data_IF_191131826924
#
_entry.id   IF_191131826924
#
_cell.length_a   1.000
_cell.length_b   1.000
_cell.length_c   1.000
_cell.angle_alpha   90.00
_cell.angle_beta   90.00
_cell.angle_gamma   90.00
#
_symmetry.space_group_name_H-M   'P 1'
#
loop_
_entity.id
_entity.type
_entity.pdbx_description
1 polymer ?
#
# COMPACT_ATOMS: atom_id res chain seq x y z
N UNK A 1 14.27 -22.50 -8.53
CA UNK A 1 15.35 -22.12 -6.86
C UNK A 1 13.90 -23.26 -6.31
N UNK A 2 14.59 -23.91 -5.69
CA UNK A 2 13.27 -25.57 -5.09
C UNK A 2 14.17 -26.18 -4.09
N UNK A 3 13.31 -26.67 -2.97
CA UNK A 3 13.97 -27.32 -1.73
C UNK A 3 14.08 -29.00 -2.67
N UNK A 4 13.33 -29.45 -3.14
CA UNK A 4 12.88 -30.71 -3.20
C UNK A 4 13.25 -31.13 -5.35
N UNK A 5 13.51 -31.59 -5.48
CA UNK A 5 14.11 -31.57 -6.61
C UNK A 5 13.07 -32.46 -7.62
N UNK A 6 12.32 -32.20 -9.44
CA UNK A 6 11.69 -33.31 -9.98
C UNK A 6 11.79 -34.47 -10.01
N UNK A 7 13.09 -34.88 -10.12
CA UNK A 7 13.20 -36.29 -9.64
C UNK A 7 12.43 -37.20 -8.47
N UNK A 8 12.91 -36.65 -7.21
CA UNK A 8 12.40 -36.72 -6.07
C UNK A 8 10.79 -36.77 -6.02
N UNK A 9 10.31 -35.47 -6.30
CA UNK A 9 8.80 -35.33 -6.64
C UNK A 9 8.62 -36.18 -7.00
N UNK A 10 8.77 -36.83 -8.45
CA UNK A 10 8.13 -38.00 -9.50
C UNK A 10 8.40 -39.51 -8.51
N UNK A 11 9.33 -39.82 -7.87
CA UNK A 11 9.46 -40.62 -7.20
C UNK A 11 8.69 -40.77 -5.84
N UNK A 12 8.68 -39.63 -5.23
CA UNK A 12 7.83 -39.62 -3.50
C UNK A 12 6.00 -39.78 -4.25
N UNK A 13 6.08 -38.49 -5.07
CA UNK A 13 4.44 -38.65 -5.44
C UNK A 13 3.76 -39.00 -6.60
N UNK A 14 4.82 -39.34 -7.63
CA UNK A 14 4.58 -40.09 -8.85
C UNK A 14 3.84 -38.57 -9.64
N UNK A 15 4.56 -37.21 -9.50
CA UNK A 15 4.34 -35.93 -10.42
C UNK A 15 5.57 -35.85 -11.11
N UNK A 16 4.99 -35.58 -12.67
CA UNK A 16 5.89 -35.48 -13.64
C UNK A 16 5.85 -33.29 -13.59
N UNK A 17 6.99 -32.89 -13.22
CA UNK A 17 7.24 -31.56 -13.34
C UNK A 17 8.77 -31.00 -14.14
N UNK A 18 8.88 -30.01 -14.50
CA UNK A 18 10.52 -29.52 -15.18
C UNK A 18 10.63 -28.97 -14.02
N UNK A 19 11.93 -28.31 -14.14
CA UNK A 19 12.54 -27.81 -13.45
C UNK A 19 12.31 -26.21 -13.49
N UNK A 20 11.84 -25.72 -14.17
CA UNK A 20 11.73 -24.12 -14.40
C UNK A 20 10.06 -24.02 -14.12
N UNK A 21 8.73 -25.14 -14.47
CA UNK A 21 7.93 -25.57 -14.05
C UNK A 21 7.68 -24.86 -12.41
N UNK A 22 8.70 -26.12 -11.77
CA UNK A 22 8.49 -26.40 -10.75
C UNK A 22 9.29 -25.26 -9.83
N UNK A 23 9.88 -24.45 -9.58
CA UNK A 23 10.78 -23.50 -9.08
C UNK A 23 11.68 -22.05 -10.11
N UNK A 24 11.53 -21.98 -11.54
CA UNK A 24 12.05 -21.33 -12.24
C UNK A 24 11.97 -19.79 -11.82
N UNK A 25 12.10 -19.17 -12.34
CA UNK A 25 12.66 -17.01 -12.39
C UNK A 25 11.53 -16.78 -12.40
N UNK A 26 10.56 -17.18 -13.21
CA UNK A 26 9.14 -16.98 -13.49
C UNK A 26 8.13 -17.24 -11.55
N UNK A 27 8.33 -18.40 -12.00
CA UNK A 27 7.45 -18.86 -10.58
C UNK A 27 7.68 -18.51 -9.27
N UNK A 28 9.18 -18.22 -9.31
CA UNK A 28 9.74 -17.33 -7.88
C UNK A 28 9.26 -15.80 -7.80
N UNK A 29 8.85 -15.17 -8.96
CA UNK A 29 8.40 -13.99 -9.19
C UNK A 29 7.10 -13.81 -8.94
N UNK A 30 6.60 -14.52 -10.01
CA UNK A 30 4.91 -14.27 -9.91
C UNK A 30 4.09 -15.70 -8.76
N UNK A 31 4.36 -16.60 -8.39
CA UNK A 31 3.74 -17.64 -7.41
C UNK A 31 4.28 -17.16 -6.11
N UNK A 32 5.28 -17.45 -5.86
CA UNK A 32 6.00 -17.85 -4.64
C UNK A 32 6.57 -16.12 -3.90
N UNK A 33 6.50 -15.54 -4.52
CA UNK A 33 6.66 -13.82 -4.09
C UNK A 33 8.30 -13.77 -3.70
N UNK A 34 9.12 -14.88 -3.75
CA UNK A 34 10.36 -15.44 -2.99
C UNK A 34 11.45 -14.49 -3.80
N UNK A 35 11.75 -14.02 -5.20
CA UNK A 35 12.68 -13.25 -5.89
C UNK A 35 11.38 -12.03 -6.07
N UNK A 36 11.67 -10.88 -5.48
CA UNK A 36 11.95 -9.60 -5.31
C UNK A 36 12.01 -8.50 -6.93
N UNK A 37 12.72 -9.09 -7.89
CA UNK A 37 12.96 -8.67 -9.38
C UNK A 37 13.51 -10.09 -10.28
N UNK A 38 12.94 -9.62 -11.42
CA UNK A 38 13.15 -10.46 -12.64
C UNK A 38 13.24 -9.66 -13.47
N UNK A 39 14.96 -10.58 -14.51
CA UNK A 39 15.68 -9.63 -15.42
C UNK A 39 15.89 -11.17 -16.27
N UNK A 40 15.67 -10.43 -17.73
CA UNK A 40 15.81 -11.23 -19.19
C UNK A 40 16.98 -11.47 -19.57
N UNK A 41 17.99 -10.60 -18.77
CA UNK A 41 19.19 -10.46 -18.93
C UNK A 41 20.20 -10.12 -17.60
N UNK A 42 21.77 -10.75 -17.78
CA UNK A 42 22.09 -10.19 -16.54
C UNK A 42 23.06 -9.04 -16.56
N UNK A 43 22.99 -8.10 -17.74
CA UNK A 43 22.94 -6.83 -18.19
C UNK A 43 21.69 -6.09 -17.57
N UNK A 44 20.90 -6.56 -17.36
CA UNK A 44 19.17 -6.00 -17.31
C UNK A 44 19.59 -6.11 -15.50
N UNK A 45 19.78 -7.30 -15.04
CA UNK A 45 19.79 -7.90 -13.75
C UNK A 45 20.79 -6.89 -12.95
N UNK A 46 22.39 -6.69 -13.81
CA UNK A 46 23.26 -5.15 -12.90
C UNK A 46 22.71 -4.25 -13.20
N UNK A 47 21.63 -3.82 -13.78
CA UNK A 47 20.70 -2.14 -13.92
C UNK A 47 20.10 -2.03 -12.45
N UNK A 48 19.18 -3.41 -12.80
CA UNK A 48 18.90 -3.22 -11.81
C UNK A 48 19.16 -3.27 -10.12
N UNK A 49 20.35 -3.99 -9.61
CA UNK A 49 20.92 -3.63 -8.69
C UNK A 49 22.04 -2.51 -8.64
N UNK A 50 22.63 -2.02 -9.51
CA UNK A 50 22.90 -0.63 -9.26
C UNK A 50 21.58 0.15 -8.85
N UNK A 51 20.66 0.27 -9.35
CA UNK A 51 19.32 1.21 -8.79
C UNK A 51 19.40 1.46 -7.97
N UNK A 52 18.35 -0.10 -7.31
CA UNK A 52 18.19 -0.44 -5.76
C UNK A 52 19.36 -0.39 -5.15
N UNK A 53 20.67 -0.40 -5.28
CA UNK A 53 21.40 0.45 -4.42
C UNK A 53 21.76 2.54 -4.60
N UNK A 54 21.70 2.34 -5.21
CA UNK A 54 21.14 4.00 -5.41
C UNK A 54 20.12 4.33 -4.71
N UNK A 55 18.98 3.71 -3.71
CA UNK A 55 18.06 3.90 -3.11
C UNK A 55 18.21 3.84 -1.93
N UNK A 56 19.29 2.78 -1.77
CA UNK A 56 19.34 2.27 0.09
C UNK A 56 20.73 2.90 0.36
N UNK A 57 20.98 2.91 2.08
CA UNK A 57 22.10 3.63 2.35
C UNK A 57 23.30 2.20 2.23
N UNK A 58 24.22 2.38 2.17
CA UNK A 58 25.35 1.20 2.45
C UNK A 58 25.68 0.83 3.62
N UNK A 59 24.53 1.05 4.96
CA UNK A 59 24.26 0.34 6.49
C UNK A 59 23.11 0.83 6.70
N UNK A 60 22.71 0.09 7.72
CA UNK A 60 21.20 0.18 8.89
C UNK A 60 21.54 1.47 9.49
N UNK A 61 23.01 2.31 9.76
CA UNK A 61 23.39 3.31 10.82
C UNK A 61 22.98 4.87 9.58
N UNK A 62 23.36 4.77 8.42
CA UNK A 62 23.34 5.95 7.97
C UNK A 62 21.55 5.95 7.44
N UNK A 63 21.31 7.12 6.93
CA UNK A 63 20.44 7.64 6.01
C UNK A 63 20.75 7.57 4.50
N UNK A 64 19.82 7.05 2.87
CA UNK A 64 20.42 6.92 2.20
C UNK A 64 20.92 8.55 1.63
N UNK A 65 21.91 8.62 0.70
CA UNK A 65 22.15 10.23 0.23
C UNK A 65 21.34 10.76 -0.36
N UNK A 66 21.29 11.94 -0.16
CA UNK A 66 20.40 12.59 -1.26
C UNK A 66 20.65 13.25 -2.48
N UNK A 67 19.83 13.05 -3.44
CA UNK A 67 20.23 13.37 -5.17
C UNK A 67 19.79 14.68 -5.50
N UNK A 68 20.11 15.04 -6.33
CA UNK A 68 19.65 16.55 -6.79
C UNK A 68 18.13 16.49 -7.06
N UNK A 69 17.35 17.81 -6.16
CA UNK A 69 16.33 18.18 -6.32
C UNK A 69 15.77 18.01 -7.86
N UNK A 70 14.83 17.15 -8.09
CA UNK A 70 14.11 17.05 -9.38
C UNK A 70 12.81 17.46 -9.57
N UNK A 71 11.72 18.16 -10.81
CA UNK A 71 10.46 18.37 -10.29
C UNK A 71 10.21 16.59 -11.39
N UNK A 72 8.64 16.12 -11.13
CA UNK A 72 8.44 15.26 -11.87
C UNK A 72 8.62 15.65 -13.66
N UNK A 73 9.15 14.44 -14.36
CA UNK A 73 9.80 14.80 -15.88
C UNK A 73 8.30 15.00 -16.89
N UNK A 74 7.00 14.88 -16.73
CA UNK A 74 5.91 15.04 -16.91
C UNK A 74 4.70 16.03 -16.48
N UNK A 75 4.04 17.17 -17.06
CA UNK A 75 3.34 17.90 -17.29
C UNK A 75 2.20 16.99 -17.79
N UNK A 76 2.55 15.76 -18.06
CA UNK A 76 1.15 14.61 -18.52
C UNK A 76 0.93 14.13 -17.44
N UNK A 77 1.30 13.92 -16.49
CA UNK A 77 1.01 13.38 -15.30
C UNK A 77 0.40 14.64 -14.36
N UNK A 78 -0.64 15.01 -14.68
CA UNK A 78 -1.96 16.05 -14.37
C UNK A 78 -2.19 14.77 -13.82
N UNK A 79 -2.10 15.13 -12.44
CA UNK A 79 -3.54 14.27 -11.42
C UNK A 79 -4.73 14.78 -11.52
N UNK A 80 -5.46 15.12 -11.82
CA UNK A 80 -7.01 15.81 -11.97
C UNK A 80 -6.83 14.76 -13.34
N UNK A 81 -6.13 14.59 -14.26
CA UNK A 81 -6.47 14.32 -15.77
C UNK A 81 -6.06 12.20 -15.39
N UNK A 82 -5.44 11.89 -14.68
CA UNK A 82 -5.34 10.32 -14.16
C UNK A 82 -6.08 9.83 -13.02
N UNK A 83 -6.73 10.55 -12.43
CA UNK A 83 -7.51 10.55 -11.18
C UNK A 83 -9.11 10.47 -11.29
N UNK A 84 -10.19 9.10 -11.40
CA UNK A 84 -11.18 9.06 -11.90
C UNK A 84 -11.85 10.09 -11.36
N UNK A 85 -12.84 10.97 -11.80
CA UNK A 85 -13.93 11.54 -11.02
C UNK A 85 -15.07 10.79 -10.58
N UNK A 86 -15.42 9.62 -11.46
CA UNK A 86 -16.40 8.33 -11.01
C UNK A 86 -15.49 7.51 -9.89
N UNK A 87 -16.05 6.97 -8.68
CA UNK A 87 -15.95 7.10 -7.66
C UNK A 87 -15.56 4.98 -7.75
N UNK A 88 -16.08 4.76 -9.08
CA UNK A 88 -16.28 3.09 -8.80
C UNK A 88 -14.93 2.88 -10.64
N UNK A 89 -14.82 4.09 -11.01
CA UNK A 89 -13.66 3.63 -11.79
C UNK A 89 -12.08 3.58 -11.45
N UNK A 90 -11.45 2.08 -11.72
CA UNK A 90 -10.16 1.78 -11.62
C UNK A 90 -9.35 2.66 -12.32
N UNK A 91 -8.10 3.16 -11.67
CA UNK A 91 -6.70 3.71 -11.87
C UNK A 91 -5.52 2.73 -11.59
N UNK A 92 -4.49 2.83 -12.51
CA UNK A 92 -3.00 2.94 -11.85
C UNK A 92 -2.64 3.74 -10.64
N UNK A 93 -2.20 3.10 -9.79
CA UNK A 93 -2.07 3.64 -8.49
C UNK A 93 -0.33 4.47 -9.08
N UNK A 94 0.28 3.62 -9.74
CA UNK A 94 1.74 3.41 -10.01
C UNK A 94 1.41 5.36 -11.11
N UNK A 95 0.74 5.89 -11.59
CA UNK A 95 0.75 6.98 -12.54
C UNK A 95 0.31 7.82 -11.55
N UNK A 96 0.00 7.89 -10.25
CA UNK A 96 -0.27 9.11 -9.31
C UNK A 96 1.00 8.81 -8.99
N UNK A 97 1.77 7.59 -8.30
CA UNK A 97 3.19 8.01 -8.02
C UNK A 97 4.05 8.96 -8.59
N UNK A 98 4.11 8.29 -9.85
CA UNK A 98 4.62 9.22 -10.88
C UNK A 98 4.80 10.62 -11.53
N UNK A 99 3.34 11.35 -10.97
CA UNK A 99 2.96 12.56 -10.94
C UNK A 99 3.57 13.32 -9.92
N UNK A 100 4.20 12.55 -8.37
CA UNK A 100 4.30 13.36 -7.59
C UNK A 100 5.96 13.38 -7.20
N UNK A 101 6.47 12.24 -7.76
CA UNK A 101 7.94 11.89 -7.57
C UNK A 101 8.97 12.33 -8.56
N UNK A 102 10.43 12.81 -8.00
CA UNK A 102 11.46 12.79 -9.17
C UNK A 102 11.91 12.18 -9.80
N UNK A 103 12.11 13.06 -11.27
CA UNK A 103 11.81 12.46 -12.27
C UNK A 103 10.94 11.92 -13.20
N UNK A 104 9.86 11.52 -12.59
CA UNK A 104 8.34 10.62 -12.70
C UNK A 104 9.01 9.01 -12.42
N UNK A 105 10.68 8.53 -11.81
CA UNK A 105 10.79 7.46 -11.71
C UNK A 105 10.69 7.11 -10.59
N UNK A 106 10.11 5.52 -10.68
CA UNK A 106 9.14 4.41 -9.94
C UNK A 106 9.96 3.30 -9.70
N UNK A 107 10.50 3.08 -9.01
CA UNK A 107 11.37 1.62 -8.97
C UNK A 107 10.78 0.62 -7.81
N UNK A 108 9.61 0.26 -8.78
CA UNK A 108 8.73 -1.05 -8.25
C UNK A 108 9.73 -2.52 -7.68
N UNK A 109 9.03 -2.86 -6.75
CA UNK A 109 9.32 -3.91 -5.57
C UNK A 109 8.62 -5.32 -6.45
N UNK A 110 8.88 -6.63 -6.74
CA UNK A 110 7.70 -7.43 -6.54
C UNK A 110 6.80 -7.10 -7.36
N UNK A 111 6.68 -6.07 -8.61
CA UNK A 111 5.80 -5.93 -9.46
C UNK A 111 4.86 -6.95 -10.15
N UNK A 112 5.55 -8.41 -10.07
CA UNK A 112 4.61 -9.63 -10.45
C UNK A 112 4.47 -10.48 -9.70
N UNK A 113 3.87 -10.00 -8.25
CA UNK A 113 3.72 -11.01 -7.30
C UNK A 113 2.71 -10.08 -6.61
N UNK A 114 1.48 -10.50 -6.24
CA UNK A 114 0.43 -10.20 -5.21
C UNK A 114 0.11 -8.06 -5.96
N UNK A 115 -0.07 -8.14 -7.15
CA UNK A 115 -0.36 -6.66 -7.89
C UNK A 115 -1.81 -6.16 -7.54
N UNK A 116 -1.98 -6.58 -6.66
CA UNK A 116 -3.37 -5.79 -5.63
C UNK A 116 -2.36 -4.79 -4.90
N UNK A 117 -1.46 -4.80 -4.55
CA UNK A 117 -0.64 -3.93 -3.95
C UNK A 117 0.39 -3.50 -4.10
N UNK A 118 1.50 -2.42 -4.21
CA UNK A 118 2.63 -1.82 -5.01
C UNK A 118 3.17 -1.37 -4.05
N UNK A 119 4.34 -1.78 -4.15
CA UNK A 119 5.42 -1.48 -3.68
C UNK A 119 6.85 -0.76 -3.94
N UNK A 120 7.74 0.29 -3.58
CA UNK A 120 8.99 0.27 -4.32
C UNK A 120 9.38 2.01 -3.92
N UNK A 121 10.52 2.11 -4.42
CA UNK A 121 11.34 3.34 -3.98
C UNK A 121 10.96 4.58 -5.35
N UNK A 122 10.87 5.61 -4.57
CA UNK A 122 11.21 6.56 -5.37
C UNK A 122 11.88 7.95 -4.58
N UNK A 123 12.37 8.96 -5.23
CA UNK A 123 12.76 10.11 -4.78
C UNK A 123 11.39 11.27 -4.72
N UNK A 124 11.56 11.70 -3.40
CA UNK A 124 11.14 13.35 -2.61
C UNK A 124 12.00 14.25 -2.92
N UNK A 125 12.00 15.53 -3.89
CA UNK A 125 13.05 16.66 -3.61
C UNK A 125 14.30 15.76 -3.25
N UNK A 126 15.06 14.78 -3.53
CA UNK A 126 16.19 13.93 -3.83
C UNK A 126 16.03 13.32 -2.83
N UNK A 127 15.31 13.10 -1.52
CA UNK A 127 15.27 12.15 -0.68
C UNK A 127 14.27 11.22 -1.05
N UNK A 128 14.90 9.95 -0.52
CA UNK A 128 14.76 8.79 -1.39
C UNK A 128 13.57 8.02 0.28
N UNK A 129 12.53 7.83 -0.71
CA UNK A 129 11.36 7.59 0.46
C UNK A 129 10.49 5.35 -0.42
N UNK A 130 10.66 4.95 0.78
CA UNK A 130 9.54 3.80 0.20
C UNK A 130 7.95 4.45 0.40
N UNK A 131 7.25 3.56 -1.20
CA UNK A 131 6.02 3.91 -1.19
C UNK A 131 5.25 2.31 -0.86
N UNK A 132 3.63 2.39 -0.22
CA UNK A 132 3.21 1.43 -0.27
C UNK A 132 1.81 1.75 -0.65
N UNK A 133 0.93 1.47 -1.70
CA UNK A 133 -0.21 1.79 -2.02
C UNK A 133 -0.87 0.72 -2.76
N UNK A 134 -1.78 0.87 -2.49
CA UNK A 134 -3.57 -0.03 -3.13
C UNK A 134 -3.28 0.10 -4.70
N UNK A 135 -3.65 -0.86 -5.42
CA UNK A 135 -4.17 -0.50 -6.52
C UNK A 135 -5.10 -1.27 -6.79
N UNK A 136 -5.92 -0.06 -7.14
CA UNK A 136 -7.49 -0.44 -7.80
C UNK A 136 -7.77 -0.91 -9.34
N UNK A 137 -6.74 -0.61 -9.89
CA UNK A 137 -6.94 -1.53 -11.21
C UNK A 137 -6.89 -3.47 -11.05
N UNK A 138 -6.37 -3.98 -9.52
CA UNK A 138 -6.41 -5.37 -9.50
C UNK A 138 -7.48 -5.19 -8.13
N UNK A 139 -7.96 -6.48 -8.03
CA UNK A 139 -9.03 -6.34 -6.65
C UNK A 139 -9.60 -5.44 -6.46
N UNK A 140 -10.02 -4.08 -6.77
CA UNK A 140 -10.28 -3.38 -6.38
C UNK A 140 -9.05 -2.27 -5.25
N UNK A 141 -8.36 -3.05 -4.96
CA UNK A 141 -6.75 -2.46 -4.05
C UNK A 141 -6.54 -2.84 -2.43
N UNK A 142 -8.02 -4.04 -2.27
CA UNK A 142 -8.19 -4.97 -1.38
C UNK A 142 -7.19 -5.79 -1.02
N UNK A 143 -6.39 -5.88 0.44
CA UNK A 143 -5.93 -6.62 0.99
C UNK A 143 -5.49 -8.12 0.93
N UNK A 144 -4.98 -8.89 0.39
CA UNK A 144 -5.12 -10.26 0.85
C UNK A 144 -4.31 -10.90 1.38
N UNK A 145 -3.89 -12.12 1.75
CA UNK A 145 -2.68 -13.05 2.70
C UNK A 145 -1.31 -12.50 1.33
N UNK A 146 -1.06 -12.75 0.39
CA UNK A 146 -0.20 -12.10 -0.39
C UNK A 146 0.26 -10.80 0.00
N UNK A 147 -0.19 -9.45 -0.87
CA UNK A 147 0.01 -8.34 -0.27
C UNK A 147 -0.09 -7.98 0.85
N UNK A 148 -0.26 -8.90 2.16
CA UNK A 148 -0.39 -8.47 3.16
C UNK A 148 1.39 -8.76 3.66
N UNK A 149 1.69 -10.01 3.09
CA UNK A 149 2.82 -10.39 3.33
C UNK A 149 4.14 -9.88 2.88
N UNK A 150 3.79 -9.62 1.17
CA UNK A 150 4.78 -8.26 0.75
C UNK A 150 4.48 -7.11 1.04
N UNK A 151 4.23 -6.33 1.66
CA UNK A 151 3.89 -5.06 2.13
C UNK A 151 4.74 -4.82 3.56
N UNK A 152 4.18 -6.32 4.44
CA UNK A 152 4.75 -5.89 5.54
C UNK A 152 6.19 -5.81 5.72
N UNK A 153 6.78 -7.06 4.65
CA UNK A 153 8.42 -7.54 4.69
C UNK A 153 9.19 -6.27 3.66
N UNK A 154 8.78 -5.19 3.07
CA UNK A 154 9.01 -4.06 2.70
C UNK A 154 8.60 -2.89 3.58
N UNK A 155 8.34 -2.86 4.16
CA UNK A 155 7.88 -1.77 5.54
C UNK A 155 9.05 -2.60 6.10
N UNK A 156 8.89 -3.04 6.89
CA UNK A 156 10.48 -3.58 7.87
C UNK A 156 11.71 -3.45 7.00
N UNK A 157 11.65 -3.72 5.79
CA UNK A 157 13.33 -3.12 5.06
C UNK A 157 13.20 -2.22 5.05
N UNK A 158 12.34 -0.86 4.77
CA UNK A 158 12.56 0.45 5.17
C UNK A 158 12.58 0.59 6.48
N UNK A 159 11.82 0.50 7.61
CA UNK A 159 12.67 0.63 8.69
C UNK A 159 14.28 0.43 9.02
N UNK A 160 14.29 -0.77 8.25
CA UNK A 160 15.97 -1.42 8.76
C UNK A 160 16.80 -0.65 8.22
N UNK A 161 16.75 0.21 6.81
CA UNK A 161 17.82 0.87 6.32
C UNK A 161 16.88 2.57 6.32
N UNK A 162 16.63 3.06 7.81
CA UNK A 162 16.22 4.44 7.47
C UNK A 162 15.42 5.41 6.51
N UNK A 163 14.37 4.26 5.73
CA UNK A 163 14.14 4.72 4.58
C UNK A 163 12.45 5.11 4.86
N UNK A 164 12.38 6.68 4.81
CA UNK A 164 10.78 6.96 5.19
C UNK A 164 9.59 6.28 4.21
N UNK A 165 8.40 6.06 4.94
CA UNK A 165 7.42 5.85 4.39
C UNK A 165 6.70 6.51 3.61
N UNK A 166 6.11 6.54 2.57
CA UNK A 166 4.59 6.93 2.05
C UNK A 166 4.03 5.99 1.72
N UNK A 167 2.62 6.20 2.51
CA UNK A 167 1.47 5.32 2.26
C UNK A 167 0.53 5.67 1.33
N UNK A 168 -0.18 5.35 0.36
CA UNK A 168 -1.20 5.31 -0.43
C UNK A 168 -2.84 4.63 -0.30
N UNK A 169 -3.75 5.41 0.19
CA UNK A 169 -4.78 4.78 0.64
C UNK A 169 -6.24 4.71 -0.58
N UNK A 170 -6.54 3.80 -1.15
CA UNK A 170 -7.52 3.79 -1.72
C UNK A 170 -8.20 1.92 -1.79
N UNK A 171 -8.69 1.37 -0.46
CA UNK A 171 -9.18 0.10 -0.52
C UNK A 171 -10.36 -0.07 0.17
N UNK A 172 -11.07 -0.96 -0.25
CA UNK A 172 -12.53 -1.04 -0.07
C UNK A 172 -12.26 -1.62 1.37
N UNK A 173 -11.30 -2.61 2.19
CA UNK A 173 -10.90 -3.29 3.12
C UNK A 173 -10.28 -5.12 2.94
N UNK A 174 -10.20 -5.59 3.65
CA UNK A 174 -9.34 -6.94 3.44
C UNK A 174 -10.40 -7.70 2.16
N UNK A 175 -9.80 -8.80 1.48
CA UNK A 175 -10.82 -9.54 0.78
C UNK A 175 -11.31 -10.76 1.32
N UNK A 176 -12.96 -10.53 1.04
CA UNK A 176 -13.70 -11.46 1.81
C UNK A 176 -13.67 -13.12 1.39
N UNK A 177 -13.97 -14.18 1.85
CA UNK A 177 -14.18 -15.41 1.14
C UNK A 177 -13.62 -16.51 2.35
N UNK A 178 -13.98 -17.93 1.92
CA UNK A 178 -13.31 -18.89 2.76
C UNK A 178 -12.10 -19.39 2.54
N UNK A 179 -11.51 -19.04 1.53
CA UNK A 179 -10.27 -19.79 1.04
C UNK A 179 -9.48 -18.82 1.89
N UNK A 180 -9.66 -16.85 1.84
CA UNK A 180 -8.68 -16.43 2.46
C UNK A 180 -8.55 -16.44 4.39
N UNK A 181 -9.95 -16.69 4.97
CA UNK A 181 -9.98 -16.92 6.04
C UNK A 181 -9.33 -18.67 6.67
N UNK A 182 -9.33 -19.22 5.76
CA UNK A 182 -8.83 -20.51 5.85
C UNK A 182 -7.23 -20.62 5.61
N UNK A 183 -6.95 -19.89 5.03
CA UNK A 183 -5.33 -18.91 4.39
C UNK A 183 -4.99 -18.06 5.37
N UNK A 184 -5.54 -17.83 6.31
CA UNK A 184 -5.52 -17.15 7.58
C UNK A 184 -5.28 -15.95 7.48
N UNK A 185 -5.80 -14.79 6.86
CA UNK A 185 -6.19 -13.63 6.66
C UNK A 185 -6.23 -12.73 7.64
N UNK A 186 -6.18 -13.33 8.69
CA UNK A 186 -6.29 -12.55 9.94
C UNK A 186 -4.81 -12.31 10.32
N UNK A 187 -4.17 -13.48 10.32
CA UNK A 187 -2.46 -13.50 10.75
C UNK A 187 -2.06 -12.67 9.94
N UNK A 188 -2.20 -12.72 9.09
CA UNK A 188 -1.17 -12.47 7.65
C UNK A 188 -1.75 -10.66 7.47
N UNK A 189 -2.80 -10.25 7.55
CA UNK A 189 -3.04 -8.85 7.65
C UNK A 189 -2.46 -8.33 8.59
N UNK A 190 -2.43 -9.10 10.10
CA UNK A 190 -1.81 -8.53 11.23
C UNK A 190 -0.40 -8.01 10.82
N UNK A 191 0.31 -8.62 10.28
CA UNK A 191 1.61 -8.73 9.70
C UNK A 191 2.03 -7.56 9.14
N UNK A 192 1.27 -6.66 8.29
CA UNK A 192 1.00 -5.17 8.30
C UNK A 192 1.04 -4.12 9.65
N UNK A 193 -0.10 -5.05 10.25
CA UNK A 193 -0.34 -3.90 11.64
C UNK A 193 0.86 -3.89 12.06
N UNK A 194 1.42 -5.03 12.44
CA UNK A 194 2.72 -5.12 12.98
C UNK A 194 4.07 -4.57 13.11
N UNK A 195 4.38 -4.28 11.34
CA UNK A 195 5.09 -3.42 10.47
C UNK A 195 4.81 -2.75 10.89
N UNK A 196 3.98 -1.30 10.66
CA UNK A 196 4.08 -0.20 10.56
C UNK A 196 4.37 0.08 12.42
N UNK A 197 3.49 -0.60 13.64
CA UNK A 197 3.76 -0.54 14.77
C UNK A 197 5.28 -0.59 15.09
N UNK A 198 5.94 -1.35 14.33
CA UNK A 198 7.44 -1.47 14.74
C UNK A 198 8.07 -0.31 13.93
N UNK A 199 7.62 0.38 12.87
CA UNK A 199 8.54 0.77 12.53
C UNK A 199 8.85 2.30 12.72
N UNK A 200 10.20 2.97 12.76
CA UNK A 200 10.51 3.84 13.47
C UNK A 200 11.16 4.99 12.62
N UNK A 201 10.64 4.97 11.37
CA UNK A 201 11.15 5.77 10.42
C UNK A 201 10.01 6.61 10.25
N UNK A 202 10.07 8.15 9.63
CA UNK A 202 8.68 9.05 9.51
C UNK A 202 8.05 8.08 8.47
N UNK A 203 6.63 8.56 8.49
CA UNK A 203 5.79 7.49 8.34
C UNK A 203 4.50 8.58 7.57
N UNK A 204 4.00 8.50 6.41
CA UNK A 204 3.15 9.84 6.17
C UNK A 204 2.31 8.90 4.76
N UNK A 205 1.12 9.49 5.29
CA UNK A 205 -0.03 8.59 4.75
C UNK A 205 -0.99 9.25 4.14
N UNK A 206 -1.28 9.45 2.53
CA UNK A 206 -2.36 9.90 1.92
C UNK A 206 -3.55 9.56 1.73
N UNK A 207 -4.82 9.41 2.11
CA UNK A 207 -5.97 8.69 1.57
C UNK A 207 -6.17 9.45 0.20
N UNK A 208 -6.43 8.56 -0.47
CA UNK A 208 -7.27 9.16 -1.63
C UNK A 208 -8.52 9.20 -2.09
N UNK A 209 -8.77 7.73 -1.36
CA UNK A 209 -10.75 7.22 -1.96
C UNK A 209 -10.94 6.53 -0.93
N UNK A 210 -11.02 5.50 -1.04
CA UNK A 210 -12.01 4.26 -0.22
C UNK A 210 -10.56 4.19 0.75
N UNK A 211 -11.22 3.86 2.29
CA UNK A 211 -10.77 4.06 3.66
C UNK A 211 -11.75 3.56 4.58
N UNK A 212 -11.96 2.05 4.32
CA UNK A 212 -12.69 1.34 4.98
C UNK A 212 -12.26 -0.01 6.27
N UNK A 213 -12.99 0.42 7.01
CA UNK A 213 -12.80 -1.00 8.37
C UNK A 213 -11.25 -1.52 8.72
N UNK A 214 -11.21 -2.26 9.24
CA UNK A 214 -9.58 -3.01 9.33
C UNK A 214 -8.58 -2.93 8.32
N UNK A 215 -8.73 -2.46 7.22
CA UNK A 215 -7.87 -2.29 5.79
C UNK A 215 -7.46 -0.71 6.07
N UNK A 216 -8.38 0.42 6.39
CA UNK A 216 -8.01 1.74 6.54
C UNK A 216 -6.56 1.44 7.71
N UNK A 217 -7.28 0.85 8.74
CA UNK A 217 -6.29 0.85 10.13
C UNK A 217 -4.68 0.01 9.52
N UNK A 218 -4.98 -0.85 8.94
CA UNK A 218 -3.69 -1.84 8.91
C UNK A 218 -2.83 -0.79 7.56
N UNK A 219 -3.33 0.09 6.72
CA UNK A 219 -2.31 1.24 5.65
C UNK A 219 -2.60 2.38 6.58
N UNK A 220 -1.08 2.02 7.77
CA UNK A 220 -0.46 3.08 8.26
C UNK A 220 -1.61 4.38 8.59
N UNK A 221 -2.74 4.17 9.30
CA UNK A 221 -3.62 5.13 9.92
C UNK A 221 -2.95 6.00 11.05
N UNK A 222 -3.41 6.84 11.54
CA UNK A 222 -3.15 8.08 12.81
C UNK A 222 -3.15 6.95 13.76
N UNK A 223 -4.22 5.59 13.42
CA UNK A 223 -4.17 4.51 14.95
C UNK A 223 -2.85 4.03 15.06
N UNK A 224 -1.94 3.41 14.03
CA UNK A 224 -0.73 3.03 14.05
C UNK A 224 0.43 4.10 14.24
N UNK A 225 0.29 5.25 14.32
CA UNK A 225 1.30 6.17 14.97
C UNK A 225 1.89 6.92 13.58
N UNK A 226 1.08 6.74 12.48
CA UNK A 226 1.49 7.73 11.37
C UNK A 226 2.03 9.37 11.44
N UNK A 227 3.00 9.53 11.21
CA UNK A 227 3.43 10.86 11.42
C UNK A 227 2.53 12.49 10.87
N UNK A 228 2.45 11.99 9.71
CA UNK A 228 1.70 13.02 8.86
C UNK A 228 0.08 11.72 8.20
N UNK A 229 -0.68 12.52 8.45
CA UNK A 229 -2.25 11.58 7.60
C UNK A 229 -2.64 12.77 6.86
N UNK A 230 -2.39 12.54 5.82
CA UNK A 230 -3.26 13.54 4.55
C UNK A 230 -4.66 12.78 3.80
N UNK A 231 -5.43 13.34 3.56
CA UNK A 231 -6.31 13.42 3.08
C UNK A 231 -6.60 13.77 1.51
N UNK A 232 -7.59 13.66 0.07
CA UNK A 232 -8.38 14.79 -0.65
C UNK A 232 -9.50 14.43 -0.21
N UNK A 233 -10.21 15.60 -0.45
CA UNK A 233 -11.71 15.71 -0.67
C UNK A 233 -12.21 14.16 -1.38
N UNK A 234 -11.70 13.87 -2.33
CA UNK A 234 -12.73 12.62 -2.53
C UNK A 234 -12.69 11.35 -1.64
N UNK A 235 -11.82 11.31 -0.38
CA UNK A 235 -11.79 10.21 0.93
C UNK A 235 -13.03 10.00 1.52
N UNK A 236 -13.34 8.72 1.46
CA UNK A 236 -14.26 8.04 1.98
C UNK A 236 -13.77 7.07 3.10
N UNK A 237 -13.88 7.55 4.32
CA UNK A 237 -13.26 7.20 5.71
C UNK A 237 -14.57 7.03 6.81
N UNK A 238 -14.25 5.32 6.62
CA UNK A 238 -15.40 5.09 7.32
C UNK A 238 -14.80 3.43 8.13
N UNK A 239 -16.27 3.17 8.79
CA UNK A 239 -15.54 1.81 9.44
C UNK A 239 -16.08 0.65 8.13
N UNK A 240 -17.13 0.74 7.20
CA UNK A 240 -17.57 0.13 6.20
C UNK A 240 -18.31 1.10 4.91
N UNK A 241 -17.81 0.38 3.91
CA UNK A 241 -18.56 1.22 2.79
C UNK A 241 -19.82 1.41 2.69
N UNK A 242 -20.41 3.25 2.28
CA UNK A 242 -21.80 3.40 2.07
C UNK A 242 -22.77 2.29 1.98
N UNK A 243 -22.66 1.74 1.02
CA UNK A 243 -23.44 0.40 0.47
C UNK A 243 -24.22 -0.56 1.17
N UNK A 244 -23.03 -0.76 1.67
CA UNK A 244 -23.22 -2.10 3.19
C UNK A 244 -23.43 -1.12 4.46
N UNK A 245 -22.76 -0.42 4.87
CA UNK A 245 -23.50 0.32 5.93
C UNK A 245 -25.22 0.34 5.58
N UNK A 246 -25.53 1.04 4.46
CA UNK A 246 -27.36 1.33 4.13
C UNK A 246 -27.83 0.03 4.65
N UNK A 247 -27.16 -1.08 3.94
CA UNK A 247 -27.75 -2.36 3.39
C UNK A 247 -28.43 -2.76 5.16
N UNK A 248 -27.27 -2.16 6.19
CA UNK A 248 -27.32 -3.21 7.26
C UNK A 248 -28.05 -1.76 7.90
N UNK A 249 -27.73 -0.41 8.82
CA UNK A 249 -28.22 -0.22 8.76
C UNK A 249 -29.69 0.52 9.43
N UNK A 250 -29.74 0.85 8.09
CA UNK A 250 -31.28 1.19 7.29
C UNK A 250 -32.63 0.09 6.90
N UNK A 251 -31.89 -1.38 7.16
CA UNK A 251 -32.48 -2.10 6.54
C UNK A 251 -33.92 -2.47 6.57
N UNK A 252 -34.66 -1.91 7.69
CA UNK A 252 -35.96 -1.61 7.79
C UNK A 252 -36.56 -0.75 7.30
N UNK A 253 -35.86 0.55 7.27
CA UNK A 253 -36.68 1.48 6.55
C UNK A 253 -36.47 1.51 5.18
N UNK A 254 -35.46 0.61 4.57
CA UNK A 254 -35.13 0.86 3.03
C UNK A 254 -36.58 -0.77 2.92
N UNK A 255 -36.40 -1.50 3.46
CA UNK A 255 -37.47 -2.67 2.94
C UNK A 255 -39.03 -2.17 3.43
N UNK A 256 -39.72 -1.26 4.04
CA UNK A 256 -40.49 -0.81 4.49
C UNK A 256 -41.27 0.98 3.65
N UNK A 257 -39.85 1.00 2.88
CA UNK A 257 -40.36 2.18 1.84
C UNK A 257 -41.31 1.76 0.59
N UNK A 258 -42.03 2.62 -0.06
CA UNK A 258 -43.10 2.67 -1.15
C UNK A 258 -41.90 2.09 -2.30
N UNK A 259 -40.96 2.92 -2.54
CA UNK A 259 -39.84 2.70 -3.43
C UNK A 259 -38.19 2.59 -2.54
N UNK A 260 -37.62 1.01 -2.50
CA UNK A 260 -36.88 0.58 -1.67
C UNK A 260 -35.50 1.37 -2.46
N UNK A 261 -35.57 1.05 -3.79
CA UNK A 261 -34.31 1.40 -4.34
C UNK A 261 -34.35 3.11 -4.13
N UNK A 262 -35.16 3.75 -4.31
CA UNK A 262 -34.82 5.11 -4.20
C UNK A 262 -34.74 5.93 -2.58
N UNK A 263 -34.82 4.63 -1.62
CA UNK A 263 -34.79 5.19 -0.09
C UNK A 263 -33.64 4.71 0.00
N UNK A 264 -32.92 3.59 -0.74
CA UNK A 264 -31.38 3.03 -0.62
C UNK A 264 -30.25 3.90 -0.77
N UNK A 265 -30.67 4.41 -2.43
CA UNK A 265 -29.81 5.45 -2.88
C UNK A 265 -29.80 7.21 -1.60
N UNK A 266 -30.64 6.98 -1.10
CA UNK A 266 -30.68 8.49 -0.35
C UNK A 266 -30.12 7.95 1.11
N UNK A 267 -30.36 6.85 1.42
CA UNK A 267 -29.48 6.69 2.83
C UNK A 267 -28.33 6.22 2.56
N UNK A 268 -27.75 5.39 1.38
CA UNK A 268 -26.35 5.68 0.99
C UNK A 268 -25.92 7.36 0.90
N UNK A 269 -26.58 8.36 0.24
CA UNK A 269 -26.28 9.66 0.03
C UNK A 269 -25.85 9.95 1.70
N UNK A 270 -26.95 9.89 2.40
CA UNK A 270 -27.34 10.47 3.61
C UNK A 270 -25.62 9.94 5.08
N UNK A 271 -25.45 8.43 4.82
CA UNK A 271 -24.32 7.91 5.27
C UNK A 271 -23.06 8.74 5.14
N UNK A 272 -23.05 8.69 3.64
CA UNK A 272 -21.57 9.68 2.81
C UNK A 272 -21.48 10.77 3.58
N UNK A 273 -22.57 11.44 3.90
CA UNK A 273 -22.47 12.96 3.84
C UNK A 273 -22.27 12.95 5.70
N UNK A 274 -22.87 12.43 6.06
CA UNK A 274 -22.82 12.13 7.60
C UNK A 274 -21.33 11.70 8.17
N UNK A 275 -20.84 10.62 7.75
CA UNK A 275 -19.77 9.64 7.97
C UNK A 275 -18.51 9.24 7.27
N UNK A 276 -18.65 9.23 6.29
CA UNK A 276 -17.95 8.45 5.04
C UNK A 276 -17.35 9.59 4.22
N UNK A 277 -17.08 10.73 4.81
CA UNK A 277 -16.09 11.77 4.33
C UNK A 277 -14.73 12.04 5.06
N UNK A 278 -13.95 13.28 4.58
CA UNK A 278 -12.36 13.33 5.12
C UNK A 278 -12.52 14.03 6.20
N UNK A 279 -13.86 15.53 6.21
CA UNK A 279 -13.98 16.58 7.08
C UNK A 279 -14.16 15.96 8.41
N UNK A 280 -15.28 15.01 8.66
CA UNK A 280 -15.49 14.38 9.99
C UNK A 280 -14.65 13.39 10.26
N UNK A 281 -13.21 12.76 9.17
CA UNK A 281 -12.24 11.92 10.41
C UNK A 281 -11.20 13.34 10.98
N UNK A 282 -10.80 14.53 10.25
CA UNK A 282 -10.15 15.45 10.62
C UNK A 282 -11.23 16.32 11.53
N UNK A 283 -12.04 16.82 11.98
CA UNK A 283 -12.93 16.98 12.75
C UNK A 283 -12.73 15.89 14.61
N UNK A 284 -11.68 14.80 14.24
CA UNK A 284 -11.70 13.66 15.22
C UNK A 284 -10.04 13.46 15.49
N UNK A 285 -9.64 14.61 14.40
CA UNK A 285 -7.87 13.73 14.70
C UNK A 285 -7.16 12.80 14.10
N UNK A 286 -8.44 12.72 13.10
CA UNK A 286 -7.48 10.94 12.49
C UNK A 286 -6.97 11.66 11.19
N UNK A 287 -7.41 12.28 10.47
CA UNK A 287 -6.39 12.92 9.20
C UNK A 287 -5.90 14.76 9.74
N UNK A 288 -4.95 14.90 9.64
CA UNK A 288 -4.28 15.92 9.93
C UNK A 288 -4.64 17.25 9.30
N UNK A 289 -4.37 17.13 7.57
CA UNK A 289 -5.24 17.92 7.02
C UNK A 289 -5.58 17.29 5.82
N UNK A 290 -7.03 18.24 5.03
CA UNK A 290 -7.73 17.84 3.73
C UNK A 290 -6.92 18.74 2.74
N UNK A 291 -6.28 18.16 1.91
CA UNK A 291 -5.16 18.46 0.50
C UNK A 291 -5.84 18.36 -0.61
N UNK A 292 -5.61 19.63 -1.48
CA UNK A 292 -5.97 19.08 -3.48
C UNK A 292 -5.15 18.16 -3.72
N UNK A 293 -5.48 17.57 -4.22
CA UNK A 293 -4.49 16.75 -5.17
C UNK A 293 -3.25 16.93 -5.70
N UNK A 294 -3.25 18.19 -5.44
CA UNK A 294 -2.11 19.27 -6.53
C UNK A 294 -1.07 19.21 -5.55
N UNK A 295 -0.86 19.40 -4.32
CA UNK A 295 -0.48 19.67 -3.40
C UNK A 295 0.28 18.88 -2.53
N UNK A 296 -0.01 17.40 -3.30
CA UNK A 296 0.14 16.33 -2.37
C UNK A 296 1.86 16.02 -2.48
N UNK A 297 2.42 16.62 -3.27
CA UNK A 297 4.09 16.61 -3.16
C UNK A 297 4.54 17.21 -2.15
N UNK A 298 3.85 18.62 -2.51
CA UNK A 298 4.54 19.83 -1.83
C UNK A 298 4.32 19.27 -0.10
N UNK A 299 3.06 18.76 -0.04
CA UNK A 299 3.31 18.45 1.58
C UNK A 299 4.06 17.03 1.71
N UNK A 300 3.69 16.16 1.37
CA UNK A 300 4.87 15.04 1.44
C UNK A 300 6.42 15.82 1.89
N UNK A 301 6.81 16.57 0.61
CA UNK A 301 8.32 16.68 1.11
C UNK A 301 8.53 17.97 1.76
N UNK A 302 7.33 18.66 2.52
CA UNK A 302 7.16 19.19 3.77
C UNK A 302 7.13 18.22 5.43
N UNK A 303 6.82 17.18 5.00
CA UNK A 303 6.61 16.35 5.65
C UNK A 303 7.81 15.57 6.12
N UNK A 304 8.45 15.05 4.95
CA UNK A 304 9.61 14.85 5.13
C UNK A 304 10.96 15.37 5.84
N UNK A 305 11.00 16.86 5.16
CA UNK A 305 11.61 17.66 5.86
C UNK A 305 11.79 18.11 7.09
N UNK A 306 10.50 18.20 7.65
CA UNK A 306 10.15 18.17 9.21
C UNK A 306 10.23 16.91 10.29
N UNK A 307 10.63 16.26 9.92
CA UNK A 307 10.29 14.64 10.58
C UNK A 307 11.53 14.02 9.75
N UNK A 308 12.86 14.62 9.22
CA UNK A 308 13.92 14.16 8.74
C UNK A 308 14.72 14.03 9.91
N UNK A 309 14.63 14.46 11.32
CA UNK A 309 15.32 14.04 12.48
C UNK A 309 14.55 13.49 13.58
N UNK A 310 13.82 12.80 13.26
CA UNK A 310 12.73 11.82 13.97
C UNK A 310 13.59 11.25 14.49
N UNK A 311 14.03 10.75 15.69
CA UNK A 311 14.37 9.49 16.62
C UNK A 311 13.26 9.04 17.70
N UNK A 312 12.88 7.53 17.08
CA UNK A 312 12.06 7.02 17.91
C UNK A 312 12.69 5.93 18.94
N UNK A 313 12.59 6.27 20.45
CA UNK A 313 13.61 5.08 21.06
C UNK A 313 12.64 4.50 21.75
N UNK A 314 12.45 2.92 21.83
CA UNK A 314 11.96 1.72 22.36
C UNK A 314 12.48 1.08 23.29
N UNK A 315 11.69 0.63 24.06
CA UNK A 315 12.05 -0.11 25.03
C UNK A 315 13.34 -1.24 24.65
N UNK A 316 13.83 -1.90 25.26
CA UNK A 316 14.75 -2.79 25.29
C UNK A 316 14.54 -4.05 24.97
N UNK A 317 14.42 -4.88 24.01
CA UNK A 317 13.88 -6.38 23.89
C UNK A 317 15.06 -6.74 23.25
N UNK A 318 14.83 -8.28 23.29
CA UNK A 318 15.77 -8.94 21.97
C UNK A 318 15.45 -9.26 20.94
N UNK A 319 14.44 -9.43 20.79
CA UNK A 319 13.51 -9.52 19.37
C UNK A 319 12.10 -9.21 19.49
N UNK A 320 11.36 -8.79 18.40
CA UNK A 320 10.16 -8.75 18.10
C UNK A 320 9.32 -10.25 18.06
N UNK A 321 8.00 -10.26 18.26
CA UNK A 321 7.30 -11.51 17.65
C UNK A 321 6.10 -10.86 16.58
N UNK A 322 6.49 -11.10 15.58
CA UNK A 322 5.77 -11.11 14.91
C UNK A 322 4.80 -11.70 14.73
N UNK A 323 3.19 -11.70 13.99
CA UNK A 323 2.52 -12.41 13.43
C UNK A 323 2.92 -13.52 12.62
N UNK A 324 3.58 -15.10 12.98
CA UNK A 324 3.87 -15.43 11.62
C UNK A 324 2.94 -16.45 11.38
#
# INVERSE_FOLDING_TARGET
MFITGPEVIKTVLGEEISMEELGGARVQSEITGNAHFFAESENECFEQIKTLCSFIPWNNIKKAEAFPKKPPRTRSYNIDNIFPTNPRQPYDVKDIIRSMVDDSEFFEVQSMFAANIVIGFARLNGHTAGFVANQPLVLAGVLDVDSSDKAARFIRYCDAFNVPLVTLVDLPGYLPGVDQEHAGVIRHGAKILYAYSEATVPKMTVILRKAYGGGYIAMCSSHLRADFVFAWPTAEIAVMGPEGAANIIFRNEIKNAENPDEMRKQKIKEYKEKFANPYVAAAYGYVDAVIEPAETRNMLIHALEISAEKVEVRPIKKHGVPPF
#
